data_IF_188158556339
#
_entry.id   IF_188158556339
#
_cell.length_a   1.000
_cell.length_b   1.000
_cell.length_c   1.000
_cell.angle_alpha   90.00
_cell.angle_beta   90.00
_cell.angle_gamma   90.00
#
_symmetry.space_group_name_H-M   'P 1'
#
loop_
_entity.id
_entity.type
_entity.pdbx_description
1 polymer ?
#
# COMPACT_ATOMS: atom_id res chain seq x y z
N UNK A 1 3.44 -9.32 -6.24
CA UNK A 1 4.13 -9.40 -7.42
C UNK A 1 5.85 -9.07 -7.02
N UNK A 2 6.29 -7.95 -6.20
CA UNK A 2 7.47 -7.75 -5.30
C UNK A 2 8.01 -8.99 -5.25
N UNK A 3 7.57 -9.74 -4.21
CA UNK A 3 8.04 -10.79 -3.24
C UNK A 3 9.03 -11.97 -4.37
N UNK A 4 7.80 -11.93 -5.24
CA UNK A 4 8.19 -13.52 -6.58
C UNK A 4 9.38 -12.49 -7.31
N UNK A 5 9.18 -11.00 -7.88
CA UNK A 5 10.53 -11.01 -8.18
C UNK A 5 11.51 -11.00 -7.61
N UNK A 6 11.50 -10.64 -6.24
CA UNK A 6 12.57 -10.87 -5.38
C UNK A 6 13.22 -11.99 -5.28
N UNK A 7 12.67 -12.77 -5.04
CA UNK A 7 13.26 -14.59 -5.37
C UNK A 7 13.61 -14.81 -6.29
N UNK A 8 13.08 -14.57 -7.61
CA UNK A 8 14.00 -14.36 -8.96
C UNK A 8 15.18 -14.05 -9.22
N UNK A 9 15.00 -12.75 -8.94
CA UNK A 9 16.61 -11.81 -8.88
C UNK A 9 17.66 -12.85 -8.29
N UNK A 10 16.78 -13.11 -6.84
CA UNK A 10 18.02 -13.63 -6.08
C UNK A 10 18.64 -15.05 -6.58
N UNK A 11 17.65 -16.00 -7.08
CA UNK A 11 17.77 -16.89 -8.06
C UNK A 11 19.09 -17.06 -8.99
N UNK A 12 18.65 -15.61 -10.06
CA UNK A 12 19.50 -15.29 -10.87
C UNK A 12 20.66 -15.03 -10.65
N UNK A 13 20.90 -13.97 -9.42
CA UNK A 13 22.08 -13.77 -9.29
C UNK A 13 23.10 -14.04 -8.47
N UNK A 14 22.48 -14.91 -7.10
CA UNK A 14 23.04 -14.87 -6.11
C UNK A 14 24.35 -16.38 -6.86
N UNK A 15 25.29 -16.28 -6.19
CA UNK A 15 26.59 -17.47 -6.56
C UNK A 15 26.26 -18.25 -5.60
N UNK A 16 25.90 -19.47 -5.55
CA UNK A 16 25.88 -20.77 -4.49
C UNK A 16 27.66 -21.10 -4.32
N UNK A 17 28.01 -21.31 -3.12
CA UNK A 17 29.21 -22.02 -3.05
C UNK A 17 28.91 -23.35 -3.46
N UNK A 18 30.29 -23.88 -3.93
CA UNK A 18 30.67 -25.09 -4.52
C UNK A 18 31.86 -25.86 -3.77
N UNK A 19 31.98 -26.69 -3.97
CA UNK A 19 33.54 -27.24 -3.72
C UNK A 19 34.76 -26.72 -4.03
N UNK A 20 34.63 -26.06 -4.67
CA UNK A 20 35.63 -25.37 -5.88
C UNK A 20 35.55 -23.82 -6.06
N UNK A 21 34.47 -22.97 -5.60
CA UNK A 21 34.34 -21.55 -5.70
C UNK A 21 33.48 -21.36 -4.43
N UNK A 22 34.19 -20.29 -3.23
CA UNK A 22 32.90 -19.36 -2.79
C UNK A 22 32.02 -18.70 -3.10
N UNK A 23 30.79 -19.00 -2.96
CA UNK A 23 30.02 -18.42 -3.24
C UNK A 23 29.50 -17.15 -2.24
N UNK A 24 27.75 -16.41 -2.56
CA UNK A 24 27.51 -15.90 -1.91
C UNK A 24 26.80 -15.99 -0.30
N UNK A 25 27.81 -15.48 0.77
CA UNK A 25 27.11 -15.87 1.79
C UNK A 25 26.08 -14.75 2.68
N UNK A 26 24.87 -15.47 2.71
CA UNK A 26 23.35 -14.54 3.39
C UNK A 26 23.26 -13.20 3.48
N UNK A 27 22.94 -13.05 2.46
CA UNK A 27 22.45 -11.82 1.54
C UNK A 27 21.41 -11.07 2.45
N UNK A 28 21.85 -9.97 2.13
CA UNK A 28 20.86 -8.78 3.32
C UNK A 28 20.01 -7.73 1.93
N UNK A 29 18.93 -8.01 2.18
CA UNK A 29 17.31 -7.06 2.06
C UNK A 29 16.92 -6.59 2.84
N UNK A 30 16.76 -5.06 1.98
CA UNK A 30 15.72 -4.12 2.76
C UNK A 30 15.12 -4.17 2.07
N UNK A 31 13.69 -4.65 2.57
CA UNK A 31 12.14 -4.58 2.30
C UNK A 31 11.44 -3.08 2.43
N UNK A 32 10.94 -2.72 1.41
CA UNK A 32 10.43 -1.03 1.71
C UNK A 32 8.85 -1.35 1.05
N UNK A 33 7.59 -1.35 2.04
CA UNK A 33 6.48 -1.27 1.88
C UNK A 33 5.54 -1.11 3.33
N UNK A 34 4.52 -1.24 3.08
CA UNK A 34 3.30 -0.48 4.31
C UNK A 34 2.46 -2.00 4.55
N UNK A 35 3.34 -3.01 4.35
CA UNK A 35 2.92 -4.49 4.60
C UNK A 35 1.19 -4.71 4.03
N UNK A 36 0.91 -4.18 2.85
CA UNK A 36 -0.65 -4.28 2.49
C UNK A 36 -0.60 -5.08 1.25
N UNK A 37 -0.09 -6.22 1.06
CA UNK A 37 -0.28 -6.81 -0.33
C UNK A 37 -1.45 -6.90 -1.43
N UNK A 38 -1.40 -6.33 -2.56
CA UNK A 38 -3.05 -6.26 -3.29
C UNK A 38 -3.48 -7.35 -3.77
N UNK A 39 -2.41 -8.63 -3.89
CA UNK A 39 -2.03 -9.42 -5.04
C UNK A 39 -2.02 -10.55 -4.25
N UNK A 40 -2.21 -11.69 -4.84
CA UNK A 40 -2.53 -13.10 -4.61
C UNK A 40 -1.39 -13.41 -4.02
N UNK A 41 -0.34 -13.16 -2.63
CA UNK A 41 0.99 -13.79 -2.25
C UNK A 41 0.80 -14.73 -1.24
N UNK A 42 -0.22 -15.56 -1.07
CA UNK A 42 0.08 -16.75 -0.07
C UNK A 42 0.91 -17.82 -0.58
N UNK A 43 0.66 -17.88 -1.61
CA UNK A 43 1.93 -19.39 -2.43
C UNK A 43 2.89 -18.46 -2.47
N UNK A 44 3.41 -17.69 -2.75
CA UNK A 44 4.99 -17.13 -2.74
C UNK A 44 5.32 -16.72 -1.18
N UNK A 45 4.74 -16.36 -0.49
CA UNK A 45 4.59 -16.37 0.59
C UNK A 45 5.28 -17.50 1.30
N UNK A 46 4.76 -18.60 1.31
CA UNK A 46 4.49 -20.12 1.51
C UNK A 46 5.86 -20.69 0.68
N UNK A 47 6.39 -20.42 -0.08
CA UNK A 47 7.81 -20.74 -1.14
C UNK A 47 8.63 -20.11 -0.47
N UNK A 48 9.01 -18.38 0.00
CA UNK A 48 9.41 -17.70 0.79
C UNK A 48 9.70 -18.16 1.98
N UNK A 49 9.16 -18.48 3.15
CA UNK A 49 9.33 -19.36 4.17
C UNK A 49 9.79 -20.65 4.37
N UNK A 50 9.69 -21.20 3.36
CA UNK A 50 9.97 -23.16 3.00
C UNK A 50 11.94 -22.52 2.37
N UNK A 51 11.91 -21.99 1.85
CA UNK A 51 12.90 -21.89 0.70
C UNK A 51 13.94 -20.87 1.08
N UNK A 52 13.52 -19.67 1.58
CA UNK A 52 13.94 -18.05 1.53
C UNK A 52 14.44 -17.45 3.00
N UNK A 53 13.06 -17.78 3.70
CA UNK A 53 13.60 -17.08 4.68
C UNK A 53 14.94 -17.38 5.88
N UNK A 54 15.26 -18.85 5.65
CA UNK A 54 17.07 -18.87 6.32
C UNK A 54 17.71 -18.74 5.91
N UNK A 55 17.76 -18.12 4.00
CA UNK A 55 19.07 -17.99 3.69
C UNK A 55 19.52 -16.85 3.36
N UNK A 56 18.71 -15.77 3.88
CA UNK A 56 18.78 -14.14 3.91
C UNK A 56 18.75 -13.49 5.20
N UNK A 57 18.52 -12.31 5.07
CA UNK A 57 18.76 -11.78 6.28
C UNK A 57 17.89 -11.03 5.66
N UNK A 58 16.60 -10.25 5.93
CA UNK A 58 15.78 -9.18 5.48
C UNK A 58 15.53 -8.15 6.60
N UNK A 59 15.32 -7.66 6.38
CA UNK A 59 14.90 -6.50 7.39
C UNK A 59 13.51 -5.41 6.51
N UNK A 60 12.49 -5.53 7.49
CA UNK A 60 11.47 -4.95 6.45
C UNK A 60 10.96 -4.28 6.96
N UNK A 61 11.28 -2.52 6.42
CA UNK A 61 10.87 -1.64 6.93
C UNK A 61 9.31 -0.88 6.36
N UNK A 62 8.22 -0.65 7.48
CA UNK A 62 7.04 0.02 6.91
C UNK A 62 7.33 1.72 6.92
N UNK A 63 6.75 2.05 6.21
CA UNK A 63 6.35 3.43 6.18
C UNK A 63 4.77 3.83 7.03
N UNK A 64 4.86 4.67 7.37
CA UNK A 64 3.47 5.22 7.79
C UNK A 64 2.44 4.86 9.14
N UNK A 65 1.72 5.56 9.84
CA UNK A 65 0.74 5.11 10.87
C UNK A 65 -0.29 3.96 10.59
N UNK A 66 -0.20 3.20 9.68
CA UNK A 66 -1.19 2.24 9.19
C UNK A 66 -0.59 0.80 8.86
N UNK A 67 1.07 0.89 8.89
CA UNK A 67 1.12 -0.75 8.47
C UNK A 67 1.25 -1.89 8.58
N UNK A 68 0.52 -2.77 8.15
CA UNK A 68 -0.07 -4.47 8.17
C UNK A 68 1.45 -5.09 8.83
N UNK A 69 2.12 -4.94 10.02
CA UNK A 69 3.48 -5.60 10.66
C UNK A 69 3.03 -6.86 10.43
N UNK A 70 2.10 -7.59 10.46
CA UNK A 70 1.70 -8.84 10.58
C UNK A 70 2.21 -9.57 9.45
N UNK A 71 1.82 -9.14 7.96
CA UNK A 71 2.12 -9.83 6.93
C UNK A 71 4.05 -9.75 6.52
N UNK A 72 4.35 -8.44 7.08
CA UNK A 72 5.90 -8.26 7.78
C UNK A 72 6.36 -9.09 8.24
N UNK A 73 5.97 -9.87 9.30
CA UNK A 73 6.73 -10.75 10.58
C UNK A 73 6.78 -11.86 9.91
N UNK A 74 5.72 -12.66 9.32
CA UNK A 74 5.63 -13.62 8.31
C UNK A 74 6.93 -13.42 7.52
N UNK A 75 7.33 -12.71 6.79
CA UNK A 75 8.77 -12.30 5.63
C UNK A 75 9.89 -12.52 6.68
N UNK A 76 9.97 -11.48 7.53
CA UNK A 76 10.92 -11.34 8.68
C UNK A 76 10.72 -10.93 9.84
N UNK A 77 12.33 -11.81 10.50
CA UNK A 77 11.98 -11.41 12.18
C UNK A 77 12.68 -9.99 12.66
N UNK A 78 13.65 -9.15 11.44
CA UNK A 78 13.71 -7.56 11.58
C UNK A 78 12.18 -7.08 10.68
N UNK A 79 11.49 -6.42 11.25
CA UNK A 79 10.37 -5.28 11.24
C UNK A 79 10.70 -4.20 12.14
N UNK A 80 10.96 -3.11 11.08
CA UNK A 80 10.79 -1.74 11.44
C UNK A 80 9.74 -0.89 11.13
N UNK A 81 9.22 0.20 12.10
CA UNK A 81 8.49 0.91 11.43
C UNK A 81 9.24 2.02 11.57
N UNK A 82 9.01 2.61 10.10
CA UNK A 82 9.28 4.28 10.51
C UNK A 82 8.27 5.34 10.48
N UNK A 83 8.36 6.12 11.37
CA UNK A 83 7.06 6.94 12.49
C UNK A 83 7.70 8.50 11.39
N UNK A 84 8.17 9.41 11.27
CA UNK A 84 8.63 10.46 11.10
C UNK A 84 8.52 10.61 9.01
N UNK A 85 8.07 11.15 8.86
CA UNK A 85 7.66 11.57 7.32
C UNK A 85 8.27 12.48 6.81
N UNK A 86 9.79 13.70 7.57
CA UNK A 86 9.84 14.80 7.33
C UNK A 86 11.57 13.92 6.54
N UNK A 87 11.78 15.32 5.90
CA UNK A 87 13.36 15.15 4.94
C UNK A 87 14.17 14.56 5.21
N UNK A 88 14.37 15.13 7.05
CA UNK A 88 15.78 15.06 8.10
C UNK A 88 15.58 13.61 8.49
N UNK A 89 14.48 12.86 8.79
CA UNK A 89 14.41 11.77 9.28
C UNK A 89 14.80 10.79 7.95
N UNK A 90 14.60 11.19 6.97
CA UNK A 90 14.49 10.12 5.82
C UNK A 90 16.32 10.10 5.56
N UNK A 91 16.63 11.05 5.26
CA UNK A 91 18.76 11.35 5.40
C UNK A 91 19.08 10.80 6.68
N UNK A 92 18.49 10.86 7.82
CA UNK A 92 19.22 10.20 8.95
C UNK A 92 19.06 8.35 9.32
N UNK A 93 17.82 7.98 8.11
CA UNK A 93 17.18 6.50 8.37
C UNK A 93 18.41 6.27 7.19
N UNK A 94 18.19 6.48 6.05
CA UNK A 94 19.55 6.56 4.84
C UNK A 94 20.99 6.10 5.23
N UNK A 95 21.34 7.16 5.61
CA UNK A 95 22.84 7.12 6.80
C UNK A 95 23.00 5.78 8.14
N UNK A 96 21.61 5.27 9.11
CA UNK A 96 21.41 4.68 9.92
C UNK A 96 21.68 3.15 8.82
N UNK A 97 20.91 3.56 7.45
CA UNK A 97 21.32 1.73 6.53
C UNK A 97 22.65 1.97 6.66
N UNK A 98 22.83 2.81 5.86
CA UNK A 98 24.47 2.63 5.55
C UNK A 98 25.64 1.88 6.86
N UNK A 99 25.63 2.83 8.10
CA UNK A 99 26.41 2.26 9.37
C UNK A 99 25.87 0.41 9.56
N UNK A 100 24.27 0.14 9.39
CA UNK A 100 24.22 -1.37 10.08
C UNK A 100 24.84 -2.10 8.58
N UNK A 101 24.82 -1.34 7.87
CA UNK A 101 25.45 -2.20 6.53
C UNK A 101 26.78 -2.72 6.95
N UNK A 102 27.81 -1.47 7.17
CA UNK A 102 29.26 -1.47 8.00
C UNK A 102 29.52 -2.08 8.74
N UNK A 103 28.53 -2.09 10.05
CA UNK A 103 28.93 -3.00 11.08
C UNK A 103 28.56 -4.85 10.98
N UNK A 104 27.24 -4.78 9.95
CA UNK A 104 27.12 -6.41 9.29
C UNK A 104 28.70 -6.91 8.85
N UNK A 105 28.77 -6.11 7.67
CA UNK A 105 30.05 -6.51 6.95
C UNK A 105 31.05 -6.86 7.82
N UNK A 106 31.35 -6.33 8.77
CA UNK A 106 32.42 -6.40 9.86
C UNK A 106 32.25 -7.13 10.90
N UNK A 107 31.41 -7.69 11.22
CA UNK A 107 30.82 -9.00 11.93
C UNK A 107 30.79 -10.70 11.59
N UNK A 108 31.38 -10.90 10.11
CA UNK A 108 31.25 -11.97 9.95
C UNK A 108 32.37 -12.80 9.83
N UNK A 109 33.25 -12.14 10.17
CA UNK A 109 34.73 -12.54 10.82
C UNK A 109 34.90 -13.40 12.42
N UNK A 110 33.67 -13.12 13.25
CA UNK A 110 33.56 -13.68 14.68
C UNK A 110 32.60 -15.35 14.33
N UNK A 111 32.72 -16.36 14.43
CA UNK A 111 32.34 -17.30 15.17
C UNK A 111 31.11 -16.90 16.06
N UNK A 112 29.73 -17.37 15.66
CA UNK A 112 28.61 -17.59 16.65
C UNK A 112 27.53 -17.00 17.64
N UNK A 113 26.86 -15.98 16.03
CA UNK A 113 25.63 -15.78 16.62
C UNK A 113 25.25 -15.29 14.71
N UNK A 114 24.09 -15.70 14.55
CA UNK A 114 23.44 -15.55 12.97
C UNK A 114 23.02 -14.22 13.20
N UNK A 115 22.91 -13.16 13.77
CA UNK A 115 22.55 -11.89 14.40
C UNK A 115 22.53 -10.89 13.65
N UNK A 116 21.56 -10.00 12.89
CA UNK A 116 21.91 -8.45 12.29
C UNK A 116 22.53 -7.69 13.11
N UNK A 117 23.68 -7.19 13.18
CA UNK A 117 24.32 -6.74 14.04
C UNK A 117 23.42 -4.87 13.44
N UNK A 118 22.53 -4.09 14.14
CA UNK A 118 21.84 -2.92 13.60
C UNK A 118 22.80 -2.04 14.11
N UNK A 119 23.33 -0.67 13.15
CA UNK A 119 23.56 0.14 14.57
C UNK A 119 22.29 0.79 15.35
N UNK A 120 22.58 0.88 16.48
CA UNK A 120 22.04 1.59 17.87
C UNK A 120 20.95 2.47 17.18
N UNK A 121 19.97 2.44 17.18
CA UNK A 121 18.66 3.39 17.15
C UNK A 121 18.10 3.52 18.28
N UNK A 122 18.11 5.21 18.65
CA UNK A 122 18.18 5.81 20.09
C UNK A 122 16.82 6.53 19.63
N UNK A 123 16.41 6.56 18.62
CA UNK A 123 15.87 7.67 17.63
C UNK A 123 14.37 7.41 17.90
N UNK A 124 13.67 8.37 17.97
CA UNK A 124 12.18 8.53 18.08
C UNK A 124 11.39 7.99 16.93
N UNK A 125 12.09 7.86 15.32
CA UNK A 125 11.57 7.88 14.07
C UNK A 125 11.40 6.69 14.26
N UNK A 126 12.49 5.51 14.39
CA UNK A 126 12.16 4.32 14.17
C UNK A 126 12.55 3.16 15.42
N UNK A 127 11.09 2.37 14.88
CA UNK A 127 11.23 1.19 16.31
C UNK A 127 10.69 -0.50 15.45
N UNK A 128 11.57 -0.72 16.15
CA UNK A 128 11.55 -2.65 16.12
C UNK A 128 10.11 -3.03 16.90
N UNK A 129 9.40 -3.53 15.55
CA UNK A 129 8.43 -4.34 16.46
C UNK A 129 8.61 -5.31 16.84
N UNK A 130 8.21 -5.78 17.87
CA UNK A 130 8.26 -7.23 18.87
C UNK A 130 7.73 -8.17 18.20
N UNK A 131 8.31 -9.32 17.87
CA UNK A 131 8.67 -10.21 17.21
C UNK A 131 6.91 -10.89 17.70
N UNK A 132 5.85 -10.64 17.39
CA UNK A 132 4.78 -11.88 17.52
C UNK A 132 3.86 -11.54 16.65
N UNK A 133 3.30 -12.65 16.03
CA UNK A 133 2.02 -12.33 15.09
C UNK A 133 0.73 -11.57 15.76
N UNK A 134 0.76 -10.49 15.28
CA UNK A 134 -0.45 -9.91 15.81
C UNK A 134 -1.64 -10.93 14.73
N UNK A 135 -2.30 -11.27 15.66
CA UNK A 135 -3.76 -12.06 14.84
C UNK A 135 -4.95 -11.06 14.40
N UNK A 136 -3.99 -10.78 13.07
CA UNK A 136 -5.12 -10.24 11.47
C UNK A 136 -5.51 -11.19 10.91
N UNK A 137 -6.10 -12.03 10.63
CA UNK A 137 -5.95 -12.86 9.70
C UNK A 137 -6.29 -12.34 8.26
N UNK A 138 -6.01 -13.07 7.45
CA UNK A 138 -5.34 -12.04 5.90
C UNK A 138 -6.46 -11.52 5.89
N UNK A 139 -7.08 -10.06 5.96
CA UNK A 139 -8.18 -9.91 4.99
C UNK A 139 -7.32 -9.39 3.69
N UNK A 140 -7.80 -9.79 2.39
CA UNK A 140 -7.20 -9.60 1.11
C UNK A 140 -7.04 -8.26 0.47
N UNK A 141 -8.02 -7.67 1.45
CA UNK A 141 -8.37 -6.04 1.12
C UNK A 141 -7.52 -5.13 2.20
N UNK A 142 -6.99 -4.22 1.64
CA UNK A 142 -6.36 -3.15 2.15
C UNK A 142 -7.22 -2.17 3.00
N UNK A 143 -7.40 -2.33 4.43
CA UNK A 143 -8.54 -1.43 4.76
C UNK A 143 -7.97 -0.06 5.32
N UNK A 144 -6.25 0.57 5.26
CA UNK A 144 -5.85 1.28 5.38
C UNK A 144 -6.04 2.53 4.56
N UNK A 145 -6.69 2.03 3.45
CA UNK A 145 -6.73 3.13 2.35
C UNK A 145 -7.71 2.40 0.97
N UNK A 146 -8.53 3.44 0.64
CA UNK A 146 -9.97 2.83 -0.33
C UNK A 146 -9.23 3.90 -1.07
N UNK A 147 -8.82 3.17 -2.35
CA UNK A 147 -8.76 4.00 -3.80
C UNK A 147 -9.76 3.26 -4.86
N UNK A 148 -10.25 4.55 -5.55
CA UNK A 148 -11.53 4.28 -7.03
C UNK A 148 -10.96 4.65 -8.02
N UNK A 149 -11.06 4.08 -8.92
CA UNK A 149 -10.41 3.96 -10.58
C UNK A 149 -11.65 4.74 -11.22
N UNK A 150 -11.66 6.16 -11.69
CA UNK A 150 -12.66 6.78 -12.82
C UNK A 150 -11.98 7.04 -13.96
N UNK A 151 -12.76 7.80 -14.60
CA UNK A 151 -12.16 8.11 -15.97
C UNK A 151 -13.29 9.63 -16.26
N UNK A 152 -12.36 10.59 -17.32
CA UNK A 152 -13.04 11.56 -17.43
C UNK A 152 -13.55 11.89 -18.34
N UNK A 153 -15.46 12.09 -17.94
CA UNK A 153 -16.02 12.73 -19.12
C UNK A 153 -15.63 13.57 -20.26
N UNK A 154 -14.66 14.61 -20.21
CA UNK A 154 -14.23 15.18 -21.14
C UNK A 154 -13.01 14.62 -22.43
N UNK A 155 -12.10 14.25 -21.00
CA UNK A 155 -11.08 13.53 -22.61
C UNK A 155 -10.67 12.22 -22.64
N UNK A 156 -11.63 11.72 -21.82
CA UNK A 156 -11.51 9.90 -21.68
C UNK A 156 -10.01 9.47 -20.77
N UNK A 157 -9.23 9.99 -20.19
CA UNK A 157 -8.28 9.65 -19.39
C UNK A 157 -8.50 9.44 -18.27
N UNK A 158 -7.75 8.28 -17.91
CA UNK A 158 -7.94 7.36 -16.19
C UNK A 158 -7.48 8.45 -14.99
N UNK A 159 -8.09 8.35 -13.81
CA UNK A 159 -7.29 8.77 -13.05
C UNK A 159 -8.01 8.20 -11.40
N UNK A 160 -6.76 8.06 -10.50
CA UNK A 160 -7.20 7.18 -9.51
C UNK A 160 -7.98 8.32 -8.09
N UNK A 161 -8.55 8.13 -7.53
CA UNK A 161 -8.99 8.77 -6.50
C UNK A 161 -8.61 7.99 -5.22
N UNK A 162 -7.65 8.55 -4.48
CA UNK A 162 -7.26 7.71 -2.59
C UNK A 162 -7.75 8.69 -1.41
N UNK A 163 -8.49 7.25 -0.57
CA UNK A 163 -8.69 8.12 0.75
C UNK A 163 -7.79 6.83 1.84
N UNK A 164 -7.59 8.15 2.34
CA UNK A 164 -7.12 7.19 3.96
C UNK A 164 -7.89 6.94 4.98
N UNK A 165 -7.82 5.58 5.35
CA UNK A 165 -8.01 5.19 6.61
C UNK A 165 -7.88 6.23 8.11
N UNK A 166 -9.54 6.61 8.58
CA UNK A 166 -9.15 8.09 9.60
C UNK A 166 -10.24 7.36 10.72
N UNK A 167 -9.50 7.24 11.94
CA UNK A 167 -10.64 5.90 12.98
C UNK A 167 -10.55 7.50 14.04
N UNK A 168 -11.86 7.84 13.92
CA UNK A 168 -11.92 8.92 15.67
C UNK A 168 -12.56 7.98 16.60
N UNK A 169 -11.94 8.00 17.55
CA UNK A 169 -11.85 8.18 18.35
C UNK A 169 -12.78 9.34 19.45
N UNK A 170 -14.26 9.09 19.80
CA UNK A 170 -15.02 10.05 20.48
C UNK A 170 -15.20 9.46 21.82
N UNK A 171 -15.34 10.06 22.31
CA UNK A 171 -15.73 9.75 24.27
C UNK A 171 -17.04 10.53 24.74
N UNK A 172 -17.95 9.93 24.60
CA UNK A 172 -19.20 10.66 24.52
C UNK A 172 -19.91 9.54 26.11
N UNK A 173 -20.62 10.45 27.13
CA UNK A 173 -20.82 10.22 28.28
C UNK A 173 -20.39 8.59 28.89
N UNK A 174 -18.61 8.92 28.78
CA UNK A 174 -18.06 8.03 29.65
C UNK A 174 -17.99 6.13 28.67
N UNK A 175 -18.68 6.31 27.51
CA UNK A 175 -18.68 5.42 26.60
C UNK A 175 -17.36 6.01 25.40
N UNK A 176 -16.54 5.32 24.92
CA UNK A 176 -16.13 4.93 23.72
C UNK A 176 -16.23 4.47 22.57
N UNK A 177 -16.53 5.83 21.67
CA UNK A 177 -16.98 5.43 20.38
C UNK A 177 -15.84 5.79 19.04
N UNK A 178 -15.58 4.48 18.28
CA UNK A 178 -14.87 4.20 17.15
C UNK A 178 -15.52 4.39 16.24
N UNK A 179 -15.52 5.78 15.78
CA UNK A 179 -16.13 5.54 14.13
C UNK A 179 -14.62 5.99 13.00
N UNK A 180 -14.68 4.49 12.19
CA UNK A 180 -13.96 4.51 11.26
C UNK A 180 -14.30 5.20 9.72
N UNK A 181 -13.83 5.48 9.17
CA UNK A 181 -13.94 6.36 7.83
C UNK A 181 -12.94 6.41 7.14
N UNK A 182 -12.70 6.67 6.27
CA UNK A 182 -11.79 7.36 4.73
C UNK A 182 -11.88 8.50 4.45
N UNK A 183 -10.66 9.46 4.82
CA UNK A 183 -10.27 10.56 4.14
C UNK A 183 -9.62 10.77 2.87
N UNK A 184 -10.30 11.98 1.89
CA UNK A 184 -9.89 11.94 0.88
C UNK A 184 -8.13 12.70 0.97
N UNK A 185 -7.46 11.63 0.60
CA UNK A 185 -6.32 11.73 0.75
C UNK A 185 -5.79 12.74 -0.91
N UNK A 186 -6.43 12.70 -1.50
CA UNK A 186 -6.09 13.30 -3.15
C UNK A 186 -7.00 12.93 -4.53
N UNK A 187 -6.64 12.96 -5.70
CA UNK A 187 -6.72 12.37 -6.81
C UNK A 187 -5.91 12.57 -7.87
N UNK A 188 -5.14 11.46 -8.85
CA UNK A 188 -4.16 11.86 -9.63
C UNK A 188 -4.55 10.86 -10.76
N UNK A 189 -4.31 11.71 -11.72
CA UNK A 189 -4.14 11.38 -13.29
C UNK A 189 -3.09 10.03 -13.49
N UNK A 190 -3.96 8.81 -14.54
CA UNK A 190 -3.08 7.65 -14.97
C UNK A 190 -2.73 7.60 -15.79
N UNK A 191 -1.24 7.30 -16.14
CA UNK A 191 -1.26 6.81 -17.74
C UNK A 191 -1.77 5.23 -18.29
N UNK A 192 -1.62 4.98 -19.05
CA UNK A 192 -1.83 3.82 -19.54
C UNK A 192 -1.22 2.63 -19.00
N UNK A 193 -0.17 3.10 -18.38
CA UNK A 193 1.29 1.99 -17.64
C UNK A 193 0.44 1.61 -16.43
N UNK A 194 -0.31 2.43 -15.92
CA UNK A 194 -0.91 2.01 -15.01
C UNK A 194 -1.68 0.39 -14.81
N UNK A 195 -2.30 0.07 -16.20
CA UNK A 195 -2.90 -1.33 -16.03
C UNK A 195 -2.05 -2.20 -16.54
N UNK A 196 -0.76 -2.03 -17.29
CA UNK A 196 0.01 -3.03 -17.15
C UNK A 196 0.65 -3.57 -15.95
N UNK A 197 0.18 -2.76 -14.56
CA UNK A 197 1.09 -2.77 -13.36
C UNK A 197 -0.10 -3.39 -11.93
N UNK A 198 -1.22 -3.05 -12.58
CA UNK A 198 -2.17 -3.54 -12.22
C UNK A 198 -2.54 -4.88 -12.57
N UNK A 199 -3.14 -6.11 -11.57
CA UNK A 199 -3.33 -7.28 -11.75
C UNK A 199 -5.38 -7.18 -12.72
N UNK A 200 -5.36 -7.65 -13.64
CA UNK A 200 -6.46 -8.16 -14.44
C UNK A 200 -7.45 -8.94 -13.46
N UNK A 201 -8.58 -8.66 -13.49
CA UNK A 201 -9.90 -9.34 -13.22
C UNK A 201 -9.92 -9.55 -11.61
N UNK A 202 -9.07 -8.58 -10.78
CA UNK A 202 -8.93 -8.99 -9.51
C UNK A 202 -10.39 -8.53 -9.02
N UNK A 203 -11.12 -9.01 -8.77
CA UNK A 203 -12.44 -8.15 -8.02
C UNK A 203 -12.15 -8.33 -6.84
N UNK A 204 -11.82 -6.83 -6.21
CA UNK A 204 -11.90 -6.62 -4.94
C UNK A 204 -12.83 -6.63 -3.91
N UNK A 205 -13.79 -7.61 -3.85
CA UNK A 205 -14.77 -7.63 -3.31
C UNK A 205 -14.99 -6.41 -1.85
N UNK A 206 -14.29 -5.36 -1.98
CA UNK A 206 -14.25 -4.45 -0.86
C UNK A 206 -15.15 -3.16 -1.53
N UNK A 207 -16.11 -3.72 -1.46
CA UNK A 207 -17.50 -2.10 -1.40
C UNK A 207 -17.12 -1.53 0.03
N UNK A 208 -16.94 0.11 -0.20
CA UNK A 208 -17.55 0.88 0.88
C UNK A 208 -18.43 1.46 0.39
N UNK A 209 -19.08 2.15 1.66
CA UNK A 209 -20.30 2.64 1.62
C UNK A 209 -19.69 4.47 1.68
N UNK A 210 -20.23 4.77 0.74
CA UNK A 210 -20.07 7.16 0.62
C UNK A 210 -20.21 7.48 1.65
N UNK A 211 -21.20 6.99 2.82
CA UNK A 211 -21.29 7.18 3.89
C UNK A 211 -19.78 7.28 4.93
N UNK A 212 -19.14 6.23 4.22
CA UNK A 212 -17.52 6.50 5.44
C UNK A 212 -16.61 7.03 4.76
N UNK A 213 -16.57 7.59 3.51
CA UNK A 213 -16.02 8.78 2.78
C UNK A 213 -16.36 10.22 3.43
N UNK A 214 -14.99 10.54 3.16
CA UNK A 214 -15.05 12.36 4.06
C UNK A 214 -14.19 13.08 2.75
N UNK A 215 -15.24 13.52 2.17
CA UNK A 215 -14.54 14.75 0.80
C UNK A 215 -14.91 13.97 -0.13
N UNK A 216 -14.97 15.47 -0.96
CA UNK A 216 -15.23 15.07 -2.75
C UNK A 216 -13.90 15.68 -3.82
N UNK A 217 -13.71 14.17 -4.12
CA UNK A 217 -12.62 14.82 -5.26
C UNK A 217 -12.47 16.36 -6.45
N UNK A 218 -11.81 16.48 -6.98
CA UNK A 218 -12.00 17.72 -8.37
C UNK A 218 -10.94 15.83 -9.41
N UNK A 219 -11.89 16.38 -10.39
CA UNK A 219 -11.10 15.57 -11.98
C UNK A 219 -9.41 16.07 -11.99
N UNK A 220 -8.46 15.80 -11.82
CA UNK A 220 -7.21 15.88 -11.88
C UNK A 220 -7.04 16.43 -13.59
N UNK A 221 -7.78 15.57 -14.51
CA UNK A 221 -7.93 15.13 -16.10
C UNK A 221 -8.43 16.93 -16.66
N UNK A 222 -9.33 17.46 -16.00
CA UNK A 222 -10.01 18.42 -16.84
C UNK A 222 -10.25 19.27 -15.81
N UNK A 223 -10.27 19.68 -14.77
CA UNK A 223 -10.47 20.49 -13.79
C UNK A 223 -11.93 20.91 -13.61
N UNK A 224 -12.71 19.59 -13.51
CA UNK A 224 -14.29 19.27 -12.87
C UNK A 224 -14.24 19.39 -11.42
N UNK A 225 -15.20 20.55 -11.01
CA UNK A 225 -15.37 20.23 -9.43
C UNK A 225 -16.00 18.97 -8.92
N UNK A 226 -16.54 18.04 -9.67
CA UNK A 226 -17.07 16.86 -9.06
C UNK A 226 -16.75 16.20 -9.88
N UNK A 227 -15.52 15.27 -9.39
CA UNK A 227 -14.58 13.93 -9.89
C UNK A 227 -15.68 12.68 -9.03
N UNK A 228 -16.53 12.75 -8.44
CA UNK A 228 -16.43 11.40 -7.99
C UNK A 228 -18.38 11.46 -8.28
N UNK A 229 -18.80 10.61 -9.29
CA UNK A 229 -20.41 10.54 -9.79
C UNK A 229 -20.31 8.77 -10.28
N UNK A 230 -20.94 8.24 -9.60
CA UNK A 230 -21.48 7.05 -9.90
C UNK A 230 -22.36 7.05 -11.26
N UNK A 231 -22.34 5.78 -12.53
CA UNK A 231 -22.61 5.38 -13.64
C UNK A 231 -23.86 4.49 -13.61
N UNK A 232 -24.74 4.64 -13.99
CA UNK A 232 -25.15 2.79 -13.35
C UNK A 232 -25.13 1.58 -14.41
N UNK A 233 -23.60 2.01 -15.16
CA UNK A 233 -22.89 0.67 -15.12
C UNK A 233 -21.30 0.56 -14.30
N UNK A 234 -21.90 0.96 -13.15
CA UNK A 234 -20.63 0.90 -11.80
C UNK A 234 -19.77 1.26 -11.87
N UNK A 235 -19.02 2.13 -12.87
CA UNK A 235 -18.27 2.97 -12.84
C UNK A 235 -18.00 4.27 -12.53
N UNK A 236 -17.03 5.10 -12.08
CA UNK A 236 -17.15 6.38 -11.74
C UNK A 236 -16.62 7.26 -12.74
N UNK A 237 -16.62 8.29 -12.80
CA UNK A 237 -16.29 9.34 -13.81
C UNK A 237 -16.28 10.78 -13.05
N UNK A 238 -15.71 11.85 -13.09
CA UNK A 238 -16.15 13.54 -13.30
C UNK A 238 -17.35 13.99 -14.06
N UNK A 239 -18.16 15.01 -13.38
CA UNK A 239 -19.45 15.38 -14.16
C UNK A 239 -19.08 17.04 -14.12
N UNK A 240 -19.22 17.32 -15.53
CA UNK A 240 -19.22 18.66 -16.32
C UNK A 240 -19.80 19.93 -15.16
N UNK A 241 -18.86 20.71 -14.88
CA UNK A 241 -19.24 21.74 -13.59
C UNK A 241 -20.46 23.04 -14.96
N UNK A 242 -20.65 22.85 -15.98
CA UNK A 242 -21.60 24.10 -17.03
C UNK A 242 -22.37 22.90 -17.56
N UNK A 243 -22.75 21.68 -17.39
CA UNK A 243 -23.88 21.33 -17.75
C UNK A 243 -24.47 20.33 -16.88
N UNK A 244 -25.92 19.47 -17.30
CA UNK A 244 -26.50 18.91 -16.17
C UNK A 244 -26.42 17.59 -16.65
N UNK A 245 -25.79 17.56 -18.09
CA UNK A 245 -25.72 16.39 -18.70
C UNK A 245 -24.22 15.32 -18.90
N UNK A 246 -24.27 14.49 -18.73
CA UNK A 246 -22.53 13.92 -18.70
C UNK A 246 -22.60 12.67 -19.71
N UNK A 247 -21.61 12.69 -20.53
CA UNK A 247 -21.91 10.99 -21.09
C UNK A 247 -20.30 9.94 -20.46
N UNK A 248 -20.84 9.55 -19.90
CA UNK A 248 -20.30 8.10 -19.57
C UNK A 248 -19.14 7.57 -20.60
N UNK A 249 -17.65 7.79 -20.08
CA UNK A 249 -16.77 7.80 -20.95
C UNK A 249 -16.38 5.58 -21.11
N UNK A 250 -17.40 4.85 -20.14
CA UNK A 250 -17.17 3.70 -19.71
C UNK A 250 -18.41 3.18 -20.73
N UNK A 251 -19.72 3.55 -20.63
CA UNK A 251 -20.65 2.60 -21.74
C UNK A 251 -21.46 4.02 -22.78
N UNK A 252 -20.91 4.48 -22.94
CA UNK A 252 -20.98 6.14 -23.83
C UNK A 252 -23.07 6.42 -23.45
N UNK A 253 -23.13 6.03 -22.24
CA UNK A 253 -24.91 6.40 -21.90
C UNK A 253 -25.03 7.78 -21.11
N UNK A 254 -25.70 8.56 -21.67
CA UNK A 254 -25.53 9.92 -20.84
C UNK A 254 -26.45 9.91 -19.17
N UNK A 255 -25.50 10.71 -18.51
CA UNK A 255 -26.00 10.79 -16.94
C UNK A 255 -27.05 12.32 -16.79
N UNK A 256 -28.10 12.01 -16.23
CA UNK A 256 -28.23 13.84 -16.01
C UNK A 256 -28.86 13.85 -14.73
N UNK A 257 -28.09 14.59 -14.27
CA UNK A 257 -28.23 15.50 -12.52
C UNK A 257 -28.66 16.51 -12.60
N UNK A 258 -29.89 16.54 -11.84
CA UNK A 258 -30.68 18.13 -10.98
C UNK A 258 -30.19 17.98 -10.33
N UNK A 259 -29.34 19.53 -10.27
CA UNK A 259 -29.03 20.33 -9.23
C UNK A 259 -29.58 20.50 -8.10
N UNK A 260 -31.01 20.81 -8.41
CA UNK A 260 -31.93 21.21 -7.62
C UNK A 260 -32.80 20.44 -6.80
N UNK A 261 -32.59 18.68 -7.07
CA UNK A 261 -32.73 18.10 -6.20
C UNK A 261 -31.30 17.31 -5.48
N UNK A 262 -31.44 16.93 -4.30
CA UNK A 262 -30.59 16.13 -3.25
C UNK A 262 -29.94 14.85 -4.05
N UNK A 263 -28.99 15.21 -4.66
CA UNK A 263 -28.79 13.82 -5.28
C UNK A 263 -28.39 12.66 -4.35
N UNK A 264 -28.84 12.14 -4.81
CA UNK A 264 -28.83 10.40 -4.33
C UNK A 264 -28.64 9.63 -3.21
N UNK A 265 -29.46 9.19 -2.35
CA UNK A 265 -28.96 7.78 -1.11
C UNK A 265 -27.95 7.45 -0.93
N UNK A 266 -27.54 7.04 -0.17
CA UNK A 266 -26.56 5.99 0.14
C UNK A 266 -26.13 4.94 -0.91
N UNK A 267 -24.89 4.89 -1.32
CA UNK A 267 -24.53 3.90 -2.21
C UNK A 267 -23.07 3.20 -2.21
N UNK A 268 -22.92 1.89 -2.44
CA UNK A 268 -21.21 0.93 -2.57
C UNK A 268 -20.89 1.33 -3.40
N UNK A 269 -19.69 1.26 -3.29
CA UNK A 269 -18.43 1.98 -4.58
C UNK A 269 -17.49 0.81 -4.64
N UNK A 270 -17.21 -0.02 -5.34
CA UNK A 270 -16.46 -1.02 -5.36
C UNK A 270 -14.94 -0.41 -5.45
N UNK A 271 -14.07 -0.58 -4.95
CA UNK A 271 -12.55 -0.32 -5.01
C UNK A 271 -11.68 -0.77 -5.63
N UNK A 272 -10.76 -0.25 -6.28
CA UNK A 272 -9.59 -0.75 -7.33
C UNK A 272 -8.28 -0.97 -6.70
N UNK A 273 -7.39 -1.36 -7.19
CA UNK A 273 -6.42 -1.22 -6.88
C UNK A 273 -5.52 -0.56 -6.99
N UNK A 274 -4.48 0.25 -6.19
CA UNK A 274 -3.88 1.50 -5.89
C UNK A 274 -2.31 1.74 -6.06
#
# INVERSE_FOLDING_TARGET
AGLKHLIQEMDNTLVRTTLERKGDWKPIVFLFTDGAPTDKYQNVLAEWKNEWKRKVMVVAVSFGESADTGILAEISDHVLLFKNSDAQSYKEFFKWITASIQASSQSVNMYSKDELNLAPSDEEWLEKVPGGSQNGGPSSIDTNVATFLARCSTNQKHYLMKYNREVQSKEMYGLNYQASGYRLAGSYAVGDDYFALSADNVPINAQVSTEELHGFPHCPCCGNSIGFCLCNCGNLLCFPDDRNVATCPWCSKEIHIDRNQPSGGDFNVNRTQG
#
